data_IF_108315140590
#
_entry.id   IF_108315140590
#
_cell.length_a   1.000
_cell.length_b   1.000
_cell.length_c   1.000
_cell.angle_alpha   90.00
_cell.angle_beta   90.00
_cell.angle_gamma   90.00
#
_symmetry.space_group_name_H-M   'P 1'
#
loop_
_entity.id
_entity.type
_entity.pdbx_description
1 polymer ?
#
# COMPACT_ATOMS: atom_id res chain seq x y z
N UNK A 1 -40.54 -16.81 -23.10
CA UNK A 1 -39.54 -17.81 -21.93
C UNK A 1 -40.09 -19.28 -21.81
N UNK A 2 -39.31 -20.08 -22.09
CA UNK A 2 -39.12 -21.60 -22.21
C UNK A 2 -40.05 -21.97 -23.90
N UNK A 3 -40.14 -21.45 -24.42
CA UNK A 3 -41.17 -21.33 -25.94
C UNK A 3 -42.13 -22.21 -25.77
N UNK A 4 -42.54 -22.60 -24.40
CA UNK A 4 -44.18 -23.14 -24.45
C UNK A 4 -45.06 -22.44 -24.83
N UNK A 5 -46.01 -22.47 -25.74
CA UNK A 5 -47.25 -21.34 -26.33
C UNK A 5 -48.37 -21.29 -26.14
N UNK A 6 -48.44 -22.61 -25.83
CA UNK A 6 -50.15 -23.55 -25.63
C UNK A 6 -50.31 -23.96 -24.21
N UNK A 7 -49.58 -23.08 -22.91
CA UNK A 7 -49.82 -23.67 -21.81
C UNK A 7 -51.18 -22.87 -21.01
N UNK A 8 -51.85 -24.40 -20.21
CA UNK A 8 -53.06 -23.30 -20.09
C UNK A 8 -53.52 -24.33 -18.75
N UNK A 9 -54.67 -23.74 -17.83
CA UNK A 9 -55.15 -24.05 -16.70
C UNK A 9 -55.17 -25.89 -16.89
N UNK A 10 -55.82 -26.20 -17.52
CA UNK A 10 -55.78 -27.37 -17.77
C UNK A 10 -54.16 -28.64 -17.72
N UNK A 11 -53.67 -27.44 -18.08
CA UNK A 11 -52.22 -28.49 -17.58
C UNK A 11 -51.52 -29.02 -16.29
N UNK A 12 -52.21 -28.15 -15.41
CA UNK A 12 -52.07 -27.96 -14.21
C UNK A 12 -53.04 -28.62 -12.72
N UNK A 13 -54.20 -28.44 -13.59
CA UNK A 13 -55.98 -29.61 -12.38
C UNK A 13 -56.25 -30.71 -13.79
N UNK A 14 -55.25 -31.34 -14.85
CA UNK A 14 -55.63 -32.44 -15.26
C UNK A 14 -54.51 -32.77 -16.11
N UNK A 15 -52.98 -32.93 -15.40
CA UNK A 15 -51.62 -33.18 -16.27
C UNK A 15 -52.02 -34.57 -16.91
N UNK A 16 -51.61 -34.01 -18.84
CA UNK A 16 -51.43 -35.18 -19.64
C UNK A 16 -50.52 -36.03 -19.39
N UNK A 17 -49.89 -36.62 -19.28
CA UNK A 17 -48.49 -37.04 -19.64
C UNK A 17 -47.11 -37.00 -20.65
N UNK A 18 -47.97 -37.03 -22.03
CA UNK A 18 -46.80 -36.79 -23.04
C UNK A 18 -46.77 -34.98 -22.98
N UNK A 19 -47.95 -34.12 -22.21
CA UNK A 19 -47.84 -32.67 -22.17
C UNK A 19 -47.03 -32.19 -21.46
N UNK A 20 -46.99 -32.97 -20.68
CA UNK A 20 -46.15 -32.76 -19.02
C UNK A 20 -44.83 -32.83 -19.23
N UNK A 21 -44.23 -34.06 -19.93
CA UNK A 21 -43.00 -34.05 -20.52
C UNK A 21 -42.31 -32.82 -21.23
N UNK A 22 -43.75 -32.42 -22.65
CA UNK A 22 -42.83 -31.44 -23.43
C UNK A 22 -43.00 -30.36 -22.67
N UNK A 23 -43.63 -29.88 -21.72
CA UNK A 23 -43.40 -28.57 -20.42
C UNK A 23 -42.72 -28.53 -19.78
N UNK A 24 -42.10 -29.48 -19.30
CA UNK A 24 -40.82 -30.16 -18.07
C UNK A 24 -39.72 -29.91 -19.29
N UNK A 25 -39.25 -30.94 -20.55
CA UNK A 25 -38.27 -30.71 -21.20
C UNK A 25 -37.81 -29.18 -21.58
N UNK A 26 -38.96 -28.48 -21.87
CA UNK A 26 -38.95 -26.72 -22.20
C UNK A 26 -38.28 -26.07 -21.14
N UNK A 27 -38.73 -26.55 -19.85
CA UNK A 27 -37.85 -25.72 -18.67
C UNK A 27 -36.70 -26.55 -18.12
N UNK A 28 -36.47 -27.30 -18.49
CA UNK A 28 -35.24 -28.48 -18.51
C UNK A 28 -33.87 -27.60 -19.63
N UNK A 29 -34.48 -27.44 -20.89
CA UNK A 29 -33.57 -27.06 -21.49
C UNK A 29 -33.23 -25.45 -21.32
N UNK A 30 -34.52 -24.40 -21.09
CA UNK A 30 -34.35 -23.37 -20.71
C UNK A 30 -33.19 -22.77 -19.53
N UNK A 31 -33.26 -23.92 -18.27
CA UNK A 31 -32.46 -24.40 -16.99
C UNK A 31 -31.24 -24.41 -17.43
N UNK A 32 -31.00 -24.89 -18.31
CA UNK A 32 -29.00 -25.33 -19.32
C UNK A 32 -28.92 -24.79 -19.93
N UNK A 33 -29.60 -23.66 -20.49
CA UNK A 33 -29.07 -22.45 -21.05
C UNK A 33 -28.80 -21.47 -20.10
N UNK A 34 -30.03 -20.90 -19.03
CA UNK A 34 -29.10 -20.33 -18.34
C UNK A 34 -28.33 -20.95 -17.45
N UNK A 35 -27.46 -21.98 -17.07
CA UNK A 35 -26.98 -22.28 -16.18
C UNK A 35 -25.60 -22.10 -17.30
N UNK A 36 -25.08 -22.69 -18.61
CA UNK A 36 -24.05 -21.99 -19.85
C UNK A 36 -23.94 -20.35 -19.53
N UNK A 37 -25.14 -19.77 -19.88
CA UNK A 37 -25.28 -18.48 -19.54
C UNK A 37 -24.71 -17.98 -18.63
N UNK A 38 -24.78 -18.32 -17.58
CA UNK A 38 -24.34 -17.50 -15.85
C UNK A 38 -23.07 -17.27 -16.03
N UNK A 39 -21.86 -18.30 -16.41
CA UNK A 39 -20.73 -17.76 -16.03
C UNK A 39 -20.17 -16.31 -16.59
N UNK A 40 -20.39 -16.26 -17.94
CA UNK A 40 -20.68 -15.20 -18.65
C UNK A 40 -21.05 -13.88 -18.26
N UNK A 41 -22.65 -14.26 -17.47
CA UNK A 41 -23.51 -12.91 -16.91
C UNK A 41 -22.43 -12.68 -15.75
N UNK A 42 -21.88 -13.58 -14.61
CA UNK A 42 -21.55 -13.18 -13.71
C UNK A 42 -19.98 -12.72 -14.12
N UNK A 43 -19.24 -12.85 -14.90
CA UNK A 43 -17.86 -12.40 -15.29
C UNK A 43 -18.14 -11.11 -15.57
N UNK A 44 -19.36 -10.64 -16.41
CA UNK A 44 -19.46 -9.38 -16.60
C UNK A 44 -20.09 -8.88 -15.66
N UNK A 45 -20.97 -8.85 -15.03
CA UNK A 45 -21.19 -8.28 -13.59
C UNK A 45 -20.13 -8.19 -12.64
N UNK A 46 -18.85 -8.82 -12.79
CA UNK A 46 -17.50 -9.00 -11.45
C UNK A 46 -17.03 -7.77 -12.55
N UNK A 47 -17.09 -7.71 -13.70
CA UNK A 47 -15.93 -6.57 -14.43
C UNK A 47 -16.28 -5.44 -14.32
N UNK A 48 -18.13 -4.93 -14.55
CA UNK A 48 -18.82 -4.22 -14.19
C UNK A 48 -18.51 -3.43 -12.63
N UNK A 49 -18.83 -4.44 -11.56
CA UNK A 49 -18.35 -4.06 -10.24
C UNK A 49 -16.97 -3.48 -10.09
N UNK A 50 -15.61 -3.89 -10.31
CA UNK A 50 -14.47 -3.34 -10.88
C UNK A 50 -14.72 -2.39 -11.11
N UNK A 51 -14.83 -2.06 -12.42
CA UNK A 51 -14.91 -0.75 -13.21
C UNK A 51 -15.73 0.57 -12.53
N UNK A 52 -17.40 0.19 -11.84
CA UNK A 52 -17.69 0.96 -10.76
C UNK A 52 -16.27 1.23 -9.97
N UNK A 53 -15.65 0.30 -8.85
CA UNK A 53 -15.16 0.99 -8.07
C UNK A 53 -13.55 1.56 -8.12
N UNK A 54 -13.42 1.44 -9.82
CA UNK A 54 -11.91 2.28 -10.10
C UNK A 54 -12.92 3.48 -10.74
N UNK A 55 -13.88 3.71 -10.82
CA UNK A 55 -14.49 4.83 -11.42
C UNK A 55 -14.46 6.01 -10.12
N UNK A 56 -14.84 5.44 -9.01
CA UNK A 56 -15.32 5.69 -7.36
C UNK A 56 -13.59 6.79 -7.06
N UNK A 57 -12.75 5.75 -6.96
CA UNK A 57 -11.29 5.43 -6.95
C UNK A 57 -10.94 6.97 -7.51
N UNK A 58 -11.51 7.11 -9.18
CA UNK A 58 -10.45 8.06 -9.69
C UNK A 58 -11.28 9.67 -9.27
N UNK A 59 -12.39 9.33 -9.33
CA UNK A 59 -13.86 10.86 -8.59
C UNK A 59 -13.16 11.31 -7.43
N UNK A 60 -13.01 10.10 -6.55
CA UNK A 60 -12.63 10.58 -4.96
C UNK A 60 -10.78 11.42 -5.21
N UNK A 61 -10.16 10.83 -6.18
CA UNK A 61 -8.59 11.29 -6.26
C UNK A 61 -8.67 12.40 -7.45
N UNK A 62 -9.70 12.77 -7.66
CA UNK A 62 -9.72 14.19 -8.37
C UNK A 62 -10.32 15.67 -7.46
N UNK A 63 -11.26 14.99 -6.85
CA UNK A 63 -12.01 16.06 -5.72
C UNK A 63 -10.38 16.03 -4.59
N UNK A 64 -9.86 15.32 -4.08
CA UNK A 64 -8.76 15.79 -3.61
C UNK A 64 -7.58 16.36 -4.21
N UNK A 65 -7.54 16.14 -5.17
CA UNK A 65 -6.67 16.98 -6.61
C UNK A 65 -7.12 18.43 -6.62
N UNK A 66 -8.22 18.76 -6.43
CA UNK A 66 -8.84 20.20 -6.64
C UNK A 66 -9.10 20.44 -5.29
N UNK A 67 -8.90 20.00 -4.22
CA UNK A 67 -8.76 20.80 -3.14
C UNK A 67 -7.57 21.01 -2.77
N UNK A 68 -5.99 20.32 -3.14
CA UNK A 68 -5.01 20.90 -2.96
C UNK A 68 -4.82 22.08 -3.82
N UNK A 69 -5.21 21.87 -5.24
CA UNK A 69 -4.95 23.19 -6.37
C UNK A 69 -5.68 24.45 -5.63
N UNK A 70 -7.27 24.27 -5.07
CA UNK A 70 -7.48 25.84 -4.84
C UNK A 70 -6.45 26.12 -3.21
N UNK A 71 -5.79 24.97 -2.15
CA UNK A 71 -5.25 25.54 -1.02
C UNK A 71 -4.03 26.34 -1.71
N UNK A 72 -3.57 25.41 -2.81
CA UNK A 72 -1.95 26.23 -3.37
C UNK A 72 -2.62 27.75 -4.04
N UNK A 73 -3.14 27.84 -4.95
CA UNK A 73 -3.63 29.11 -5.23
C UNK A 73 -4.49 30.16 -4.72
N UNK A 74 -4.78 29.52 -3.09
CA UNK A 74 -5.45 30.68 -2.54
C UNK A 74 -4.01 31.10 -2.22
N UNK A 75 -3.57 32.47 -2.05
CA UNK A 75 -2.72 33.08 -1.45
C UNK A 75 -2.91 33.49 0.09
N UNK A 76 -2.18 33.05 0.91
CA UNK A 76 -2.81 33.31 1.96
C UNK A 76 -2.78 35.08 2.56
N UNK A 77 -3.96 35.62 3.34
CA UNK A 77 -3.96 36.69 3.63
C UNK A 77 -3.07 37.33 3.97
N UNK A 78 -2.14 37.26 5.19
CA UNK A 78 -0.48 37.29 5.44
C UNK A 78 0.72 37.65 4.41
N UNK A 79 0.48 36.22 3.13
CA UNK A 79 1.23 37.04 2.28
C UNK A 79 0.65 38.08 1.85
N UNK A 80 -0.46 37.93 1.23
CA UNK A 80 -1.15 38.89 0.27
C UNK A 80 -0.71 40.63 1.26
N UNK A 81 -0.88 40.67 2.55
CA UNK A 81 -0.39 42.07 2.97
C UNK A 81 0.62 42.43 3.26
N UNK A 82 1.47 41.09 2.94
CA UNK A 82 3.31 41.72 2.74
C UNK A 82 3.49 42.13 1.66
N UNK A 83 2.90 41.41 0.77
CA UNK A 83 2.89 42.00 -0.64
C UNK A 83 2.73 43.63 -0.59
N UNK A 84 1.46 44.02 -0.70
CA UNK A 84 0.58 45.27 -0.38
C UNK A 84 1.90 46.05 0.24
N UNK A 85 2.64 45.49 1.68
CA UNK A 85 3.31 46.59 2.09
C UNK A 85 4.50 47.30 1.43
N UNK A 86 5.26 46.13 0.77
CA UNK A 86 6.51 45.73 0.00
C UNK A 86 6.11 46.54 -0.93
N UNK A 87 4.61 46.53 -2.30
CA UNK A 87 4.66 47.64 -2.86
C UNK A 87 4.63 48.40 -2.41
N UNK A 88 4.03 49.32 -1.46
CA UNK A 88 3.72 50.72 -0.73
C UNK A 88 5.38 51.24 -0.19
N UNK A 89 6.42 49.99 0.09
CA UNK A 89 7.54 50.60 0.77
C UNK A 89 8.01 50.97 -0.93
N UNK A 90 8.57 50.07 -2.04
CA UNK A 90 8.99 50.33 -3.56
C UNK A 90 8.51 51.23 -3.78
N UNK A 91 7.10 52.22 -3.84
CA UNK A 91 6.81 53.08 -4.15
C UNK A 91 7.05 54.01 -3.73
N UNK A 92 6.99 54.16 -2.09
CA UNK A 92 7.67 55.28 -1.22
C UNK A 92 9.40 55.88 -1.69
N UNK A 93 10.08 54.73 -1.96
CA UNK A 93 11.61 54.58 -1.97
C UNK A 93 11.54 54.89 -3.41
N UNK A 94 10.68 54.41 -4.31
CA UNK A 94 11.31 56.10 -5.98
C UNK A 94 10.64 57.04 -5.66
N UNK A 95 10.06 56.91 -5.12
CA UNK A 95 9.77 58.69 -4.81
C UNK A 95 10.52 59.40 -4.13
N UNK A 96 10.96 59.14 -3.25
CA UNK A 96 12.49 59.35 -2.45
C UNK A 96 13.73 59.60 -2.99
N UNK A 97 13.89 58.61 -4.05
CA UNK A 97 14.53 58.61 -5.14
C UNK A 97 14.91 58.99 -6.24
N UNK A 98 13.02 59.45 -6.65
CA UNK A 98 13.23 60.53 -7.74
C UNK A 98 13.34 62.27 -7.55
N UNK A 99 12.71 62.19 -5.89
CA UNK A 99 12.91 63.57 -5.35
C UNK A 99 14.55 63.73 -4.86
N UNK A 100 15.42 62.86 -4.52
CA UNK A 100 16.90 63.18 -4.29
C UNK A 100 17.36 63.77 -5.61
N UNK A 101 16.98 62.99 -6.87
CA UNK A 101 17.61 63.10 -8.20
C UNK A 101 17.21 64.29 -8.40
N UNK A 102 15.87 65.18 -8.49
CA UNK A 102 15.63 66.44 -8.61
C UNK A 102 16.97 67.71 -7.97
N UNK A 103 17.10 67.30 -6.87
CA UNK A 103 17.66 67.55 -5.38
C UNK A 103 18.83 68.05 -6.34
N UNK A 104 19.85 67.08 -6.41
CA UNK A 104 21.05 66.69 -6.85
C UNK A 104 21.12 67.52 -8.88
N UNK A 105 20.15 67.85 -9.31
CA UNK A 105 20.09 68.52 -10.66
C UNK A 105 20.38 69.78 -10.25
N UNK A 106 19.40 70.42 -9.21
CA UNK A 106 18.65 71.66 -9.04
C UNK A 106 20.42 72.26 -8.47
N UNK A 107 21.28 71.28 -7.31
CA UNK A 107 22.94 72.11 -6.75
C UNK A 107 23.26 71.92 -8.00
N UNK A 108 23.70 70.43 -8.77
CA UNK A 108 24.23 71.08 -10.22
C UNK A 108 24.47 72.25 -10.97
N UNK A 109 22.84 72.72 -11.08
CA UNK A 109 22.80 73.98 -11.64
C UNK A 109 23.54 74.88 -10.54
N UNK A 110 23.20 74.66 -9.48
CA UNK A 110 24.32 76.35 -8.98
C UNK A 110 25.48 75.95 -8.72
N UNK A 111 26.15 75.21 -8.35
CA UNK A 111 27.15 74.81 -9.11
C UNK A 111 27.59 75.36 -10.36
N UNK A 112 26.92 74.95 -11.37
CA UNK A 112 27.85 76.02 -12.82
C UNK A 112 27.51 77.16 -12.65
N UNK A 113 26.09 77.88 -12.37
CA UNK A 113 25.85 79.66 -11.95
C UNK A 113 27.62 79.70 -11.41
N UNK A 114 28.01 78.89 -10.38
CA UNK A 114 28.92 79.53 -9.20
C UNK A 114 29.88 79.57 -9.79
N UNK A 115 30.41 78.52 -11.00
CA UNK A 115 31.31 78.31 -11.57
C UNK A 115 31.63 79.94 -13.10
N UNK A 116 30.43 79.91 -13.17
CA UNK A 116 30.51 80.85 -14.21
C UNK A 116 30.57 82.26 -13.64
N UNK A 117 30.13 82.52 -12.21
CA UNK A 117 30.70 83.57 -11.45
C UNK A 117 31.90 83.68 -10.74
N UNK A 118 32.69 82.81 -10.51
CA UNK A 118 34.13 82.47 -10.31
C UNK A 118 34.97 82.96 -12.09
N UNK A 119 34.27 82.64 -13.17
CA UNK A 119 34.91 82.67 -13.90
C UNK A 119 35.28 84.62 -14.33
N UNK A 120 34.15 85.00 -14.13
CA UNK A 120 33.73 86.35 -14.78
C UNK A 120 34.71 87.12 -13.66
N UNK A 121 34.57 86.61 -12.07
CA UNK A 121 35.93 87.35 -11.63
C UNK A 121 37.23 87.34 -11.57
N UNK A 122 37.92 85.78 -11.56
CA UNK A 122 38.96 85.64 -12.56
C UNK A 122 39.58 86.85 -13.82
N UNK A 123 38.32 86.88 -14.39
CA UNK A 123 38.38 87.88 -15.96
C UNK A 123 38.93 89.06 -15.27
N UNK A 124 37.94 90.05 -14.20
CA UNK A 124 38.14 91.19 -13.83
C UNK A 124 39.46 90.99 -13.31
N UNK A 125 40.23 90.47 -12.46
CA UNK A 125 40.99 90.29 -11.92
C UNK A 125 42.50 90.13 -12.67
N UNK A 126 42.08 89.60 -13.94
CA UNK A 126 43.05 89.55 -14.94
C UNK A 126 43.67 91.13 -15.64
N UNK A 127 42.37 91.69 -15.74
CA UNK A 127 42.20 93.17 -16.28
C UNK A 127 43.21 94.12 -15.16
N UNK A 128 42.37 93.46 -13.92
CA UNK A 128 43.13 94.57 -13.29
C UNK A 128 44.62 94.47 -13.44
N UNK A 129 44.95 93.64 -13.33
CA UNK A 129 46.20 93.31 -13.31
C UNK A 129 47.15 93.49 -15.01
N UNK A 130 46.46 93.69 -15.68
CA UNK A 130 46.98 94.42 -16.80
C UNK A 130 47.40 95.98 -16.62
N UNK A 131 46.36 96.66 -15.96
CA UNK A 131 46.04 97.91 -15.47
C UNK A 131 47.60 98.64 -14.41
N UNK A 132 47.06 97.46 -13.49
CA UNK A 132 48.16 97.52 -12.49
C UNK A 132 49.99 97.76 -13.24
N UNK A 133 50.08 96.76 -14.44
CA UNK A 133 50.79 96.40 -15.10
C UNK A 133 51.39 97.96 -16.00
N UNK A 134 50.75 98.26 -16.57
CA UNK A 134 50.30 99.95 -17.35
C UNK A 134 50.63 100.78 -16.39
N UNK A 135 50.12 101.08 -14.87
CA UNK A 135 51.05 101.74 -14.30
C UNK A 135 52.51 101.97 -13.45
N UNK A 136 52.98 100.47 -13.49
CA UNK A 136 54.31 100.48 -13.21
C UNK A 136 55.24 101.19 -14.42
N UNK A 137 54.50 100.59 -15.43
CA UNK A 137 55.62 101.31 -16.89
C UNK A 137 55.19 102.80 -16.97
N UNK A 138 54.60 103.13 -16.25
CA UNK A 138 54.13 105.05 -16.15
C UNK A 138 54.72 105.39 -14.96
N UNK A 139 54.91 104.59 -14.19
CA UNK A 139 55.78 104.88 -12.61
C UNK A 139 57.47 104.68 -13.35
N UNK A 140 58.09 103.83 -14.24
CA UNK A 140 58.79 103.35 -14.83
C UNK A 140 59.46 104.83 -15.49
N UNK A 141 58.67 105.17 -15.92
CA UNK A 141 59.09 107.01 -17.05
C UNK A 141 59.25 107.93 -16.23
N UNK A 142 58.49 108.07 -14.64
CA UNK A 142 58.82 109.01 -14.08
C UNK A 142 59.74 108.49 -12.75
N UNK A 143 60.28 107.91 -12.83
CA UNK A 143 61.72 107.22 -12.42
C UNK A 143 62.81 107.48 -12.71
N UNK A 144 62.96 108.07 -14.21
CA UNK A 144 63.90 108.22 -14.93
C UNK A 144 64.35 109.79 -14.79
N UNK A 145 63.53 110.51 -14.02
CA UNK A 145 63.80 111.94 -13.94
C UNK A 145 64.18 112.46 -12.83
N UNK A 146 64.53 111.45 -11.69
CA UNK A 146 64.83 112.03 -9.78
C UNK A 146 65.55 111.16 -9.59
N UNK A 147 66.79 111.72 -9.15
CA UNK A 147 67.86 111.75 -8.53
C UNK A 147 68.52 113.20 -8.15
N UNK A 148 68.40 113.70 -6.99
CA UNK A 148 68.78 113.00 -5.72
C UNK A 148 68.47 114.00 -4.67
N UNK A 149 67.70 113.45 -3.69
CA UNK A 149 67.69 114.13 -2.43
C UNK A 149 67.88 113.45 -1.19
N UNK A 150 68.77 113.38 0.28
CA UNK A 150 68.71 113.01 1.09
C UNK A 150 67.38 112.42 2.37
N UNK A 151 66.07 113.43 1.67
CA UNK A 151 64.64 112.73 1.87
C UNK A 151 64.84 111.52 1.56
N UNK A 152 64.66 111.23 -0.10
CA UNK A 152 64.57 110.04 -0.74
C UNK A 152 64.91 108.53 -0.03
N UNK A 153 66.17 109.08 0.32
CA UNK A 153 67.01 107.47 0.59
C UNK A 153 66.14 107.11 2.10
N UNK A 154 65.80 108.12 2.79
CA UNK A 154 65.05 108.01 4.30
C UNK A 154 63.57 107.53 3.91
N UNK A 155 63.15 108.17 2.98
CA UNK A 155 61.74 107.34 1.81
C UNK A 155 61.90 106.03 1.62
N UNK A 156 63.06 105.77 1.00
CA UNK A 156 63.73 104.50 0.16
C UNK A 156 64.05 103.79 1.34
N UNK A 157 64.23 103.76 2.55
CA UNK A 157 64.69 103.01 3.80
C UNK A 157 62.92 102.61 4.78
N UNK A 158 62.15 103.57 4.65
CA UNK A 158 60.81 103.38 5.27
C UNK A 158 60.39 102.73 4.44
N UNK A 159 60.17 102.77 2.97
CA UNK A 159 59.67 101.80 1.82
C UNK A 159 60.04 100.42 2.11
N UNK A 160 61.30 100.36 2.34
CA UNK A 160 61.84 98.93 2.56
C UNK A 160 61.53 98.32 3.63
N UNK A 161 61.25 98.77 5.12
CA UNK A 161 60.88 98.36 6.04
C UNK A 161 59.31 98.06 6.05
N UNK A 162 58.65 98.99 5.16
CA UNK A 162 57.49 98.26 4.68
C UNK A 162 57.35 97.16 3.93
N UNK A 163 58.22 96.92 2.79
CA UNK A 163 58.40 95.71 2.04
C UNK A 163 58.86 94.52 2.84
N UNK A 164 59.81 94.61 3.82
CA UNK A 164 60.27 93.60 4.87
C UNK A 164 58.82 93.38 5.89
N UNK A 165 58.23 94.07 6.06
CA UNK A 165 57.30 93.83 7.09
C UNK A 165 55.97 93.56 6.06
N UNK A 166 55.63 93.83 4.78
CA UNK A 166 54.62 93.25 4.14
C UNK A 166 55.05 91.63 3.56
N UNK A 167 56.42 91.13 4.06
CA UNK A 167 57.11 89.70 3.00
C UNK A 167 57.12 89.00 4.57
N UNK A 168 56.91 89.49 5.63
CA UNK A 168 57.06 89.10 7.14
C UNK A 168 55.60 88.49 7.35
N UNK A 169 54.92 89.51 6.89
CA UNK A 169 53.08 89.01 6.96
C UNK A 169 52.82 88.17 6.08
N UNK A 170 53.40 88.05 4.66
CA UNK A 170 53.08 87.36 3.69
C UNK A 170 53.38 86.12 3.50
N UNK A 171 54.68 85.72 4.48
CA UNK A 171 55.01 84.27 4.91
C UNK A 171 54.19 84.06 5.89
N UNK A 172 54.15 84.66 7.22
CA UNK A 172 53.00 84.47 8.32
C UNK A 172 51.75 83.63 7.60
N UNK A 173 51.30 84.29 6.24
CA UNK A 173 49.67 83.94 5.78
C UNK A 173 50.31 83.04 5.21
N UNK A 174 51.37 82.58 4.63
CA UNK A 174 51.37 81.41 4.02
C UNK A 174 51.84 80.30 4.81
N UNK A 175 52.56 80.31 6.04
CA UNK A 175 52.48 79.34 6.91
C UNK A 175 51.13 78.97 7.15
N UNK A 176 50.27 79.96 7.77
CA UNK A 176 49.03 79.67 8.24
C UNK A 176 48.17 78.70 7.04
N UNK A 177 48.21 79.33 5.78
CA UNK A 177 47.74 78.49 4.66
C UNK A 177 48.47 76.72 4.42
N UNK A 178 49.68 77.06 4.66
CA UNK A 178 50.48 75.48 4.58
C UNK A 178 49.62 74.56 5.81
N UNK A 179 49.38 74.83 7.09
CA UNK A 179 48.57 74.50 8.06
C UNK A 179 47.40 74.09 7.93
N UNK A 180 46.44 75.24 6.76
CA UNK A 180 45.19 74.65 6.70
C UNK A 180 44.72 73.28 5.86
N UNK A 181 45.92 73.54 4.72
CA UNK A 181 46.54 72.71 3.86
C UNK A 181 46.63 71.08 4.51
N UNK A 182 47.66 71.01 5.43
CA UNK A 182 47.92 69.94 6.02
C UNK A 182 46.80 69.09 7.10
N UNK A 183 46.26 70.29 7.42
CA UNK A 183 44.63 69.58 7.99
C UNK A 183 43.62 68.85 7.59
N UNK A 184 43.57 69.90 6.12
CA UNK A 184 42.67 69.23 4.89
C UNK A 184 42.87 67.85 4.50
N UNK A 185 44.25 67.90 4.11
CA UNK A 185 45.00 66.31 3.08
C UNK A 185 45.20 65.18 4.75
N UNK A 186 44.98 65.90 6.25
CA UNK A 186 44.69 64.33 6.86
C UNK A 186 43.26 64.13 6.96
N UNK A 187 42.11 64.96 6.88
CA UNK A 187 41.02 65.12 6.60
C UNK A 187 40.24 64.14 5.68
N UNK A 188 40.94 64.26 4.13
CA UNK A 188 41.05 62.99 3.34
C UNK A 188 42.04 62.02 3.63
N UNK A 189 43.00 61.95 4.09
CA UNK A 189 43.13 60.25 4.36
C UNK A 189 42.50 59.83 5.42
N UNK A 190 41.85 60.34 6.23
CA UNK A 190 40.76 59.59 7.05
C UNK A 190 39.92 59.11 6.58
N UNK A 191 39.32 60.23 5.51
CA UNK A 191 37.72 59.59 4.47
C UNK A 191 38.34 58.57 3.45
N UNK A 192 39.19 58.69 3.49
CA UNK A 192 39.93 57.67 2.50
C UNK A 192 40.03 56.25 3.23
N UNK A 193 40.42 56.23 4.27
CA UNK A 193 40.62 54.73 5.46
C UNK A 193 39.29 54.35 5.78
N UNK A 194 38.16 55.59 5.53
CA UNK A 194 36.68 54.37 6.02
C UNK A 194 36.29 54.46 5.12
N UNK A 195 36.45 54.84 3.65
CA UNK A 195 35.91 54.22 2.31
C UNK A 195 36.57 52.71 2.35
N UNK A 196 37.97 52.91 2.74
CA UNK A 196 38.62 51.23 2.67
C UNK A 196 37.87 50.24 3.57
N UNK A 197 37.56 50.86 4.41
CA UNK A 197 36.73 50.11 5.81
C UNK A 197 35.47 49.09 5.01
N UNK A 198 35.08 50.52 4.13
CA UNK A 198 33.38 50.34 3.61
C UNK A 198 33.66 49.42 2.49
N UNK A 199 34.40 49.17 2.22
CA UNK A 199 34.78 48.38 1.05
C UNK A 199 34.60 47.08 1.09
N UNK A 200 36.14 47.04 2.53
CA UNK A 200 36.27 45.61 2.98
C UNK A 200 34.60 44.69 3.48
N UNK A 201 33.89 45.75 4.25
CA UNK A 201 32.20 45.37 4.70
C UNK A 201 31.73 45.04 3.95
N UNK A 202 31.73 45.63 2.51
CA UNK A 202 30.79 45.21 1.09
C UNK A 202 31.63 44.06 0.94
N UNK A 203 32.58 43.56 0.59
CA UNK A 203 33.13 42.16 -0.09
C UNK A 203 32.62 41.04 0.97
N UNK A 204 32.85 41.10 2.41
CA UNK A 204 32.26 40.25 2.91
C UNK A 204 31.04 40.12 2.57
N UNK A 205 30.13 41.03 2.66
CA UNK A 205 28.72 40.79 2.50
C UNK A 205 28.22 40.39 1.28
N UNK A 206 28.94 40.56 0.22
CA UNK A 206 28.51 39.82 -0.79
C UNK A 206 29.28 38.07 -1.34
N UNK A 207 30.62 37.89 -0.37
CA UNK A 207 30.46 36.75 0.08
C UNK A 207 29.79 35.79 0.64
N UNK A 208 28.79 36.43 1.86
CA UNK A 208 28.04 35.81 2.98
C UNK A 208 26.36 35.81 1.74
N UNK A 209 26.56 36.26 0.89
CA UNK A 209 25.25 36.33 0.26
C UNK A 209 25.27 35.43 -0.66
N UNK A 210 26.43 35.28 -1.21
CA UNK A 210 27.16 34.28 -2.62
C UNK A 210 26.95 32.72 -1.86
N UNK A 211 27.07 32.56 -0.38
CA UNK A 211 27.25 31.20 0.52
C UNK A 211 25.72 31.17 0.77
N UNK A 212 24.89 32.17 1.18
CA UNK A 212 23.77 31.90 1.34
C UNK A 212 22.58 31.86 0.25
N UNK A 213 23.35 31.82 -0.71
CA UNK A 213 22.16 31.25 -2.07
C UNK A 213 22.59 30.28 -2.40
N UNK A 214 23.96 29.90 -2.04
CA UNK A 214 24.20 28.50 -2.70
C UNK A 214 23.30 27.18 -1.04
N UNK A 215 23.63 27.72 -0.13
CA UNK A 215 23.21 27.09 1.01
C UNK A 215 21.42 27.06 1.15
N UNK A 216 20.89 28.33 0.19
CA UNK A 216 19.20 28.04 -0.14
C UNK A 216 19.14 26.88 -1.19
N UNK A 217 20.15 26.98 -2.31
CA UNK A 217 20.00 25.84 -3.47
C UNK A 217 19.47 24.22 -2.88
N UNK A 218 20.96 24.47 -2.21
CA UNK A 218 21.10 23.03 -1.60
C UNK A 218 20.01 22.61 -0.24
N UNK A 219 19.18 23.77 0.28
CA UNK A 219 17.91 23.32 1.01
C UNK A 219 16.89 22.86 -0.14
N UNK A 220 16.56 23.78 -1.25
CA UNK A 220 15.30 23.48 -2.28
C UNK A 220 15.53 21.88 -2.57
N UNK A 221 16.90 21.54 -3.24
CA UNK A 221 17.04 20.22 -3.53
C UNK A 221 17.11 18.88 -2.07
N UNK A 222 17.69 19.59 -0.83
CA UNK A 222 17.27 18.48 0.12
C UNK A 222 15.25 18.53 0.48
N UNK A 223 15.12 19.14 0.48
CA UNK A 223 13.35 19.50 0.19
C UNK A 223 12.61 18.52 -0.77
N UNK A 224 12.83 18.86 -2.13
CA UNK A 224 12.74 18.13 -3.14
C UNK A 224 12.71 16.13 -3.19
N UNK A 225 13.81 16.39 -2.65
CA UNK A 225 14.45 14.87 -1.99
C UNK A 225 13.56 14.38 -1.32
N UNK A 226 13.49 14.90 0.06
CA UNK A 226 12.59 14.73 1.09
C UNK A 226 11.45 14.57 0.77
N UNK A 227 10.68 15.04 -0.15
CA UNK A 227 9.31 15.06 -1.03
C UNK A 227 9.43 13.71 -1.90
N UNK A 228 10.19 13.51 -2.32
CA UNK A 228 9.91 12.48 -3.07
C UNK A 228 10.16 11.09 -2.28
N UNK A 229 11.34 10.82 -1.63
CA UNK A 229 11.38 9.96 -0.19
C UNK A 229 10.15 9.36 0.15
N UNK A 230 9.04 10.91 0.42
CA UNK A 230 8.01 10.68 1.34
C UNK A 230 7.00 10.13 0.38
N UNK A 231 6.77 10.56 -0.57
CA UNK A 231 5.77 9.36 -1.61
C UNK A 231 6.35 8.38 -1.60
N UNK A 232 7.68 7.81 -2.20
CA UNK A 232 8.09 6.53 -1.80
C UNK A 232 7.66 5.90 -1.13
N UNK A 233 7.60 6.21 0.19
CA UNK A 233 7.15 6.00 1.62
C UNK A 233 5.76 5.25 1.29
N UNK A 234 4.58 6.44 1.16
CA UNK A 234 3.37 6.38 1.40
C UNK A 234 3.12 5.27 0.50
N UNK A 235 3.52 5.33 -0.61
CA UNK A 235 3.17 4.00 -1.75
C UNK A 235 3.88 2.68 -1.29
N UNK A 236 4.94 2.44 -0.49
CA UNK A 236 5.11 1.04 0.22
C UNK A 236 3.93 1.16 1.04
N UNK A 237 3.75 1.66 1.97
CA UNK A 237 2.58 1.57 3.09
C UNK A 237 1.26 1.12 2.18
N UNK A 238 0.90 1.41 1.14
CA UNK A 238 -0.08 1.28 0.54
C UNK A 238 0.17 -0.99 -0.05
N UNK A 239 1.00 -0.60 -0.28
CA UNK A 239 1.60 -1.89 -0.86
C UNK A 239 1.70 -2.65 -0.10
N UNK A 240 2.14 -2.71 1.17
CA UNK A 240 2.49 -3.39 2.37
C UNK A 240 0.97 -3.81 3.17
N UNK A 241 -0.22 -2.69 2.61
CA UNK A 241 -1.35 -3.50 3.34
C UNK A 241 -2.30 -3.87 2.28
N UNK A 242 -2.17 -3.82 0.61
CA UNK A 242 -2.24 -4.35 0.25
C UNK A 242 -1.99 -6.39 -0.01
N UNK A 243 -0.70 -6.56 0.42
CA UNK A 243 -0.30 -7.70 0.44
C UNK A 243 -0.58 -7.80 2.08
N UNK A 244 -0.44 -7.43 3.09
CA UNK A 244 -0.89 -7.77 4.68
C UNK A 244 -2.68 -8.75 4.63
N UNK A 245 -3.61 -7.64 3.64
CA UNK A 245 -5.01 -8.26 3.03
C UNK A 245 -4.96 -9.66 2.55
N UNK A 246 -3.52 -9.51 1.23
CA UNK A 246 -3.96 -10.99 0.50
C UNK A 246 -3.61 -11.95 1.17
N UNK A 247 -2.72 -11.82 2.31
CA UNK A 247 -1.73 -12.93 3.04
C UNK A 247 -3.15 -13.34 3.78
N UNK A 248 -3.71 -12.37 4.42
CA UNK A 248 -5.13 -12.68 5.64
C UNK A 248 -6.16 -13.54 4.48
N UNK A 249 -6.49 -13.38 3.32
CA UNK A 249 -7.42 -13.88 2.62
C UNK A 249 -6.76 -15.95 2.32
N UNK A 250 -5.29 -15.77 1.79
CA UNK A 250 -5.02 -17.07 2.07
C UNK A 250 -4.93 -17.83 3.30
N UNK A 251 -4.56 -17.23 4.19
CA UNK A 251 -4.71 -18.12 5.23
C UNK A 251 -5.82 -18.78 6.07
N UNK A 252 -7.02 -17.46 5.53
CA UNK A 252 -8.76 -18.16 5.96
C UNK A 252 -9.03 -19.50 4.68
N UNK A 253 -8.59 -19.27 3.66
CA UNK A 253 -8.83 -19.95 2.81
C UNK A 253 -8.25 -21.23 3.15
N UNK A 254 -6.56 -21.35 3.48
CA UNK A 254 -6.12 -22.44 3.82
C UNK A 254 -6.70 -23.14 5.03
N UNK A 255 -7.07 -22.06 6.08
CA UNK A 255 -7.78 -22.85 7.52
C UNK A 255 -9.35 -23.36 6.45
N UNK A 256 -9.95 -23.04 6.31
CA UNK A 256 -11.25 -23.60 5.30
C UNK A 256 -11.29 -24.84 4.83
N UNK A 257 -9.93 -25.17 4.34
CA UNK A 257 -9.22 -26.46 3.61
C UNK A 257 -9.11 -27.65 4.55
N UNK A 258 -8.63 -27.01 5.70
CA UNK A 258 -7.81 -27.62 6.56
C UNK A 258 -8.68 -28.35 7.21
N UNK A 259 -10.12 -27.41 7.28
CA UNK A 259 -11.54 -27.72 8.69
C UNK A 259 -12.21 -28.66 7.30
N UNK A 260 -12.40 -28.66 6.24
CA UNK A 260 -12.61 -29.59 5.40
C UNK A 260 -12.27 -30.66 5.37
N UNK A 261 -11.03 -31.00 5.24
CA UNK A 261 -10.23 -32.06 4.64
C UNK A 261 -10.28 -32.65 6.32
N UNK A 262 -10.12 -32.20 7.27
CA UNK A 262 -10.46 -32.96 8.74
C UNK A 262 -11.70 -33.79 8.70
N UNK A 263 -12.76 -32.69 9.03
CA UNK A 263 -14.26 -32.81 8.33
C UNK A 263 -14.20 -34.53 7.68
N UNK A 264 -13.88 -34.84 6.71
CA UNK A 264 -14.02 -35.45 5.62
C UNK A 264 -13.34 -36.59 6.07
N UNK A 265 -11.86 -36.94 6.57
CA UNK A 265 -11.54 -37.65 7.83
C UNK A 265 -12.07 -38.02 8.84
N UNK A 266 -12.89 -37.57 9.57
CA UNK A 266 -13.39 -38.16 10.65
C UNK A 266 -14.55 -38.54 10.09
N UNK A 267 -15.35 -38.18 8.99
CA UNK A 267 -16.22 -38.62 8.55
C UNK A 267 -15.86 -40.27 7.75
N UNK A 268 -15.34 -40.54 7.46
CA UNK A 268 -14.22 -41.74 7.05
C UNK A 268 -14.12 -42.72 8.32
N UNK A 269 -13.14 -41.88 9.09
CA UNK A 269 -13.02 -42.83 10.44
C UNK A 269 -14.07 -43.47 10.99
N UNK A 270 -15.43 -42.67 10.94
CA UNK A 270 -16.63 -42.90 11.77
C UNK A 270 -17.36 -43.85 10.85
N UNK A 271 -17.41 -43.83 9.39
CA UNK A 271 -17.97 -44.73 8.55
C UNK A 271 -17.22 -46.68 8.76
N UNK A 272 -15.65 -45.92 8.93
CA UNK A 272 -14.76 -47.22 8.94
C UNK A 272 -15.43 -47.75 10.57
N UNK A 273 -15.53 -47.15 11.38
CA UNK A 273 -15.33 -47.66 12.76
C UNK A 273 -16.76 -48.22 12.32
N UNK A 274 -17.91 -48.15 12.05
CA UNK A 274 -19.72 -48.16 11.81
C UNK A 274 -19.19 -49.48 11.25
N UNK A 275 -18.61 -49.86 10.17
CA UNK A 275 -18.46 -51.10 9.45
C UNK A 275 -17.51 -52.38 9.93
N UNK A 276 -16.69 -51.53 11.09
CA UNK A 276 -15.96 -52.87 11.68
C UNK A 276 -17.41 -53.01 12.57
N UNK A 277 -17.70 -52.18 13.21
CA UNK A 277 -19.13 -52.83 14.52
C UNK A 277 -19.55 -54.09 13.85
N UNK A 278 -20.39 -53.15 12.81
CA UNK A 278 -20.98 -54.50 11.65
C UNK A 278 -20.60 -55.87 11.39
N UNK A 279 -18.97 -55.61 11.37
CA UNK A 279 -18.03 -57.12 10.79
C UNK A 279 -18.36 -57.67 12.06
N UNK A 280 -17.98 -57.19 13.13
CA UNK A 280 -17.47 -57.61 14.75
C UNK A 280 -19.12 -58.81 15.07
N UNK A 281 -20.09 -57.89 14.53
CA UNK A 281 -21.68 -58.15 15.35
C UNK A 281 -22.08 -59.26 14.36
N UNK A 282 -21.83 -59.21 13.23
CA UNK A 282 -22.02 -60.53 12.01
C UNK A 282 -21.22 -61.42 12.63
N UNK A 283 -19.97 -61.29 12.62
CA UNK A 283 -19.12 -62.60 13.18
C UNK A 283 -19.63 -62.71 14.68
N UNK A 284 -19.82 -62.04 15.90
CA UNK A 284 -20.78 -62.69 16.82
C UNK A 284 -21.85 -63.83 16.10
N UNK A 285 -22.81 -63.51 15.79
CA UNK A 285 -24.24 -63.92 15.48
C UNK A 285 -23.27 -65.36 14.72
N UNK A 286 -22.28 -65.20 13.75
CA UNK A 286 -21.92 -66.73 13.22
C UNK A 286 -21.62 -67.22 14.08
N UNK A 287 -20.19 -67.28 14.89
CA UNK A 287 -20.16 -68.39 16.43
C UNK A 287 -21.20 -68.95 17.04
N UNK A 288 -21.89 -68.06 17.50
CA UNK A 288 -22.89 -68.43 18.38
C UNK A 288 -23.71 -69.06 17.46
N UNK A 289 -24.33 -68.93 15.99
CA UNK A 289 -24.81 -69.93 15.14
C UNK A 289 -24.26 -71.50 15.18
N UNK A 290 -22.57 -70.86 15.00
CA UNK A 290 -21.68 -72.29 14.94
C UNK A 290 -21.97 -73.30 16.18
N UNK A 291 -21.98 -72.83 17.07
CA UNK A 291 -22.17 -73.63 18.71
C UNK A 291 -23.39 -73.45 19.06
N UNK A 292 -24.74 -73.52 18.40
CA UNK A 292 -25.90 -74.32 18.11
C UNK A 292 -25.73 -75.08 17.33
N UNK A 293 -24.91 -74.76 15.99
CA UNK A 293 -25.12 -75.94 15.07
C UNK A 293 -24.92 -77.26 15.55
N UNK A 294 -22.76 -76.78 16.20
CA UNK A 294 -22.30 -78.02 17.16
C UNK A 294 -23.41 -79.12 18.00
N UNK A 295 -24.15 -78.25 18.59
CA UNK A 295 -25.00 -78.81 19.04
C UNK A 295 -25.96 -79.43 19.24
N UNK A 296 -26.39 -78.60 17.92
CA UNK A 296 -27.77 -79.94 17.54
C UNK A 296 -27.30 -81.35 16.56
N UNK A 297 -26.00 -80.76 16.15
CA UNK A 297 -25.23 -82.23 15.61
C UNK A 297 -24.76 -83.16 17.07
N UNK A 298 -24.48 -82.97 17.86
CA UNK A 298 -24.54 -83.43 18.89
C UNK A 298 -25.41 -83.86 19.65
N UNK A 299 -26.87 -83.61 19.36
CA UNK A 299 -27.88 -83.92 19.85
C UNK A 299 -28.36 -85.09 18.23
N UNK A 300 -28.31 -84.96 17.32
CA UNK A 300 -28.74 -85.88 16.12
C UNK A 300 -27.90 -86.76 16.81
N UNK A 301 -26.35 -86.71 16.38
CA UNK A 301 -25.47 -87.83 16.57
C UNK A 301 -25.76 -89.29 17.99
N UNK A 302 -26.29 -88.58 19.00
CA UNK A 302 -26.84 -88.93 19.94
C UNK A 302 -28.25 -89.41 19.86
N UNK A 303 -28.96 -88.95 19.60
CA UNK A 303 -30.26 -89.57 19.27
C UNK A 303 -30.41 -90.85 17.90
N UNK A 304 -29.42 -90.80 16.82
CA UNK A 304 -29.37 -91.37 15.57
C UNK A 304 -28.55 -92.85 16.84
N UNK A 305 -27.86 -92.88 17.47
CA UNK A 305 -26.64 -94.06 18.71
C UNK A 305 -28.17 -94.60 19.01
N UNK A 306 -29.05 -94.01 19.91
CA UNK A 306 -30.31 -94.06 20.66
C UNK A 306 -31.47 -95.11 19.71
N UNK A 307 -31.45 -94.98 18.52
CA UNK A 307 -32.29 -95.31 17.45
C UNK A 307 -31.76 -96.73 16.88
N UNK A 308 -30.55 -96.91 16.84
CA UNK A 308 -29.78 -97.72 16.47
C UNK A 308 -29.77 -98.68 17.64
N UNK A 309 -29.53 -98.59 18.71
CA UNK A 309 -29.75 -99.34 20.28
C UNK A 309 -30.77 -100.18 20.29
N UNK A 310 -32.28 -99.16 20.18
CA UNK A 310 -32.85 -99.68 19.94
C UNK A 310 -33.68 -100.56 18.82
N UNK A 311 -33.37 -100.05 17.71
CA UNK A 311 -33.51 -101.69 16.48
C UNK A 311 -32.81 -102.60 16.98
N UNK A 312 -31.39 -102.60 17.35
CA UNK A 312 -31.27 -103.64 17.51
C UNK A 312 -31.48 -104.71 18.67
N UNK A 313 -32.01 -104.08 19.64
CA UNK A 313 -32.94 -104.56 20.55
C UNK A 313 -34.27 -105.14 19.77
N UNK A 314 -34.85 -104.47 19.18
CA UNK A 314 -36.20 -105.36 18.29
C UNK A 314 -35.88 -106.25 18.03
N UNK A 315 -34.82 -106.41 16.90
CA UNK A 315 -34.40 -107.44 15.98
C UNK A 315 -33.53 -108.26 16.72
N UNK A 316 -33.22 -108.44 18.22
CA UNK A 316 -33.09 -109.35 18.46
C UNK A 316 -34.15 -110.57 19.12
N UNK A 317 -35.50 -108.97 19.78
CA UNK A 317 -37.02 -109.48 20.32
C UNK A 317 -37.57 -110.07 19.62
N UNK A 318 -37.32 -109.70 17.71
CA UNK A 318 -38.08 -110.22 16.72
C UNK A 318 -37.45 -111.59 16.63
N UNK A 319 -36.08 -111.64 16.63
CA UNK A 319 -35.75 -113.34 16.52
C UNK A 319 -35.82 -114.34 17.28
N UNK A 320 -36.26 -113.25 19.14
CA UNK A 320 -36.29 -114.80 19.69
C UNK A 320 -37.77 -115.22 20.05
N UNK A 321 -38.48 -114.21 19.51
CA UNK A 321 -39.99 -114.35 19.00
C UNK A 321 -40.36 -115.16 18.08
N UNK A 322 -39.84 -115.22 16.52
CA UNK A 322 -39.57 -115.50 15.85
C UNK A 322 -38.91 -117.15 16.15
N UNK A 323 -38.31 -117.42 17.01
CA UNK A 323 -37.83 -118.55 17.01
C UNK A 323 -38.55 -119.79 17.91
N UNK A 324 -39.33 -118.97 19.02
CA UNK A 324 -40.11 -119.49 19.59
C UNK A 324 -41.02 -119.53 18.80
N UNK A 325 -41.84 -118.98 17.72
CA UNK A 325 -42.94 -119.32 16.53
C UNK A 325 -42.47 -120.83 16.41
N UNK A 326 -41.36 -121.06 15.32
CA UNK A 326 -40.45 -121.92 15.09
C UNK A 326 -40.78 -123.46 15.63
N UNK A 327 -40.25 -122.94 17.25
CA UNK A 327 -40.22 -124.06 17.54
C UNK A 327 -42.08 -124.94 18.39
N UNK A 328 -42.49 -124.01 18.73
CA UNK A 328 -43.69 -123.78 18.66
C UNK A 328 -44.58 -124.69 17.09
N UNK A 329 -44.06 -124.24 15.90
CA UNK A 329 -45.00 -124.48 15.27
C UNK A 329 -44.27 -126.21 14.76
N UNK A 330 -42.88 -125.95 14.88
CA UNK A 330 -42.40 -127.38 14.19
C UNK A 330 -43.08 -128.89 15.93
N UNK A 331 -43.38 -128.12 16.85
CA UNK A 331 -43.63 -129.12 18.11
C UNK A 331 -45.17 -129.50 17.73
N UNK A 332 -45.89 -128.93 17.27
CA UNK A 332 -47.27 -128.79 16.85
C UNK A 332 -47.26 -129.37 15.25
N UNK A 333 -46.13 -129.70 14.18
CA UNK A 333 -46.19 -130.41 13.40
C UNK A 333 -45.76 -131.67 13.59
N UNK A 334 -45.05 -132.26 14.76
CA UNK A 334 -44.26 -133.48 15.57
C UNK A 334 -45.82 -134.11 16.06
N UNK A 335 -46.20 -133.15 16.48
CA UNK A 335 -48.10 -133.63 17.42
C UNK A 335 -48.90 -133.98 16.08
N UNK A 336 -49.01 -133.14 15.09
CA UNK A 336 -49.85 -133.89 13.34
C UNK A 336 -48.99 -134.92 13.40
N UNK A 337 -47.72 -135.08 13.14
CA UNK A 337 -47.09 -136.19 12.76
C UNK A 337 -47.24 -137.38 13.70
N UNK A 338 -47.16 -137.33 14.65
CA UNK A 338 -47.56 -138.47 15.67
C UNK A 338 -48.98 -138.69 16.18
N UNK A 339 -49.99 -137.49 15.69
CA UNK A 339 -51.33 -138.25 15.52
C UNK A 339 -52.10 -138.55 13.94
N UNK A 340 -50.92 -138.24 12.98
CA UNK A 340 -51.21 -139.35 11.26
C UNK A 340 -50.63 -140.40 11.79
N UNK A 341 -49.43 -140.84 12.34
CA UNK A 341 -48.55 -142.30 12.76
C UNK A 341 -49.86 -143.14 13.20
N UNK A 342 -50.41 -142.43 14.51
CA UNK A 342 -51.34 -143.47 15.69
C UNK A 342 -52.83 -143.61 14.61
N UNK A 343 -53.20 -142.26 13.80
CA UNK A 343 -53.93 -142.93 12.71
C UNK A 343 -54.12 -144.08 11.42
N UNK A 344 -52.74 -143.86 11.06
CA UNK A 344 -52.03 -144.95 10.28
C UNK A 344 -52.15 -146.71 11.08
N UNK A 345 -51.36 -146.45 12.32
CA UNK A 345 -51.39 -147.33 12.85
C UNK A 345 -52.87 -147.98 13.51
N UNK A 346 -53.89 -147.13 13.80
CA UNK A 346 -55.40 -147.54 13.68
C UNK A 346 -55.72 -148.37 12.77
N UNK A 347 -55.56 -147.77 11.53
CA UNK A 347 -55.97 -148.34 10.31
C UNK A 347 -54.97 -149.81 9.70
N UNK A 348 -53.66 -149.77 10.16
CA UNK A 348 -53.35 -151.31 9.95
C UNK A 348 -53.26 -151.93 11.08
N UNK A 349 -53.91 -151.98 12.48
CA UNK A 349 -54.65 -152.59 13.46
C UNK A 349 -55.89 -153.27 12.91
N UNK A 350 -56.54 -152.17 12.66
CA UNK A 350 -58.19 -152.23 11.95
C UNK A 350 -57.57 -153.41 10.85
N UNK A 351 -56.64 -152.96 9.66
CA UNK A 351 -56.59 -154.02 8.62
C UNK A 351 -55.99 -155.77 9.15
N UNK A 352 -55.31 -155.42 10.15
CA UNK A 352 -54.80 -156.81 10.66
C UNK A 352 -56.04 -157.45 11.45
N UNK A 353 -56.79 -156.88 12.03
CA UNK A 353 -58.21 -157.13 12.63
C UNK A 353 -59.40 -158.00 11.56
N UNK A 354 -58.88 -157.38 10.30
CA UNK A 354 -59.83 -158.00 9.21
C UNK A 354 -59.32 -158.98 8.17
N UNK A 355 -58.37 -159.38 9.07
CA UNK A 355 -57.35 -160.33 8.14
C UNK A 355 -57.74 -161.85 8.70
N UNK A 356 -58.56 -161.79 9.48
CA UNK A 356 -58.48 -163.29 10.54
C UNK A 356 -60.58 -163.35 10.75
N UNK A 357 -60.91 -162.98 9.92
CA UNK A 357 -62.13 -163.26 9.29
C UNK A 357 -62.40 -164.12 7.88
#
# INVERSE_FOLDING_TARGET
MCLVFDFSLNDLLAPQKQKTITVLSAILNFLHFRKQRMEMVLEKQAKYRADMDRLQAYTRGNKEAEKKIKALTTIPPEQQAEAEELAAALSELQATTMHEYQEVNVKNDCIAEWKTKIAEKSQKLAQVKVDVSNMKEDIGKLKSQIVESPEELKSQMEKMRENVKNVKNSIKETDERVVELQNMVQGVTHTEAEIQQMYNLLQDLESSMSNTKQRHEMQQDLTAQYEKKQKELKNLCVEEAQMKRAQGMKLDKESKQNIRRQMKKETMEQHVQDVMGQCNQIHQKREEMAEKIQEISRETQQLKAKIQSLRDVCSKETEKAQALYDTLSNSMDDLHGRIDTHIVDLKQDVVRMSANF
#
